data_IF_104365933730
#
_entry.id   IF_104365933730
#
_cell.length_a   1.000
_cell.length_b   1.000
_cell.length_c   1.000
_cell.angle_alpha   90.00
_cell.angle_beta   90.00
_cell.angle_gamma   90.00
#
_symmetry.space_group_name_H-M   'P 1'
#
loop_
_entity.id
_entity.type
_entity.pdbx_description
1 polymer ?
#
# COMPACT_ATOMS: atom_id res chain seq x y z
N UNK A 1 45.00 20.07 -32.69
CA UNK A 1 44.58 18.42 -32.99
C UNK A 1 43.31 18.01 -32.45
N UNK A 2 42.53 17.74 -32.91
CA UNK A 2 40.94 17.36 -32.79
C UNK A 2 41.23 16.03 -32.85
N UNK A 3 40.76 15.22 -31.51
CA UNK A 3 40.59 13.69 -31.67
C UNK A 3 39.30 13.36 -32.08
N UNK A 4 38.65 12.34 -33.01
CA UNK A 4 37.64 11.87 -33.49
C UNK A 4 36.59 11.30 -32.89
N UNK A 5 35.30 10.99 -32.93
CA UNK A 5 34.63 10.53 -31.74
C UNK A 5 34.89 8.92 -32.23
N UNK A 6 35.70 8.38 -33.02
CA UNK A 6 35.63 6.94 -33.61
C UNK A 6 36.94 6.55 -32.51
N UNK A 7 37.53 7.02 -31.76
CA UNK A 7 39.17 6.46 -31.27
C UNK A 7 39.01 6.50 -29.76
N UNK A 8 37.48 6.38 -29.27
CA UNK A 8 37.28 6.72 -27.90
C UNK A 8 36.53 5.45 -27.11
N UNK A 9 36.46 4.44 -28.33
CA UNK A 9 35.33 3.15 -28.21
C UNK A 9 36.19 1.91 -28.21
N UNK A 10 37.55 1.86 -28.42
CA UNK A 10 38.13 1.04 -28.54
C UNK A 10 39.15 0.68 -26.93
N UNK A 11 38.98 1.11 -26.30
CA UNK A 11 39.68 0.98 -24.83
C UNK A 11 38.67 0.73 -23.73
N UNK A 12 37.86 -0.15 -23.69
CA UNK A 12 37.05 -0.75 -22.49
C UNK A 12 36.79 -2.13 -22.69
N UNK A 13 37.45 -2.75 -23.12
CA UNK A 13 37.05 -4.46 -23.21
C UNK A 13 38.29 -5.65 -22.86
N UNK A 14 39.17 -5.07 -21.73
CA UNK A 14 40.53 -5.85 -21.27
C UNK A 14 40.89 -5.35 -19.98
N UNK A 15 40.04 -5.52 -19.02
CA UNK A 15 40.82 -5.42 -17.76
C UNK A 15 39.57 -5.65 -16.88
N UNK A 16 38.68 -6.93 -16.44
CA UNK A 16 37.83 -7.41 -15.55
C UNK A 16 37.94 -8.64 -15.36
N UNK A 17 39.05 -9.75 -15.74
CA UNK A 17 39.53 -10.71 -14.78
C UNK A 17 40.22 -10.81 -13.92
N UNK A 18 40.07 -11.17 -12.61
CA UNK A 18 40.85 -11.31 -11.45
C UNK A 18 40.71 -10.32 -10.21
N UNK A 19 39.36 -10.51 -9.66
CA UNK A 19 39.14 -10.11 -7.70
C UNK A 19 38.51 -11.35 -7.41
N UNK A 20 39.62 -11.77 -6.55
CA UNK A 20 39.13 -13.19 -6.20
C UNK A 20 38.15 -12.61 -4.33
N UNK A 21 36.88 -12.70 -4.46
CA UNK A 21 36.56 -12.03 -2.99
C UNK A 21 36.74 -12.86 -2.14
N UNK A 22 37.70 -12.86 -1.02
CA UNK A 22 37.91 -13.13 0.04
C UNK A 22 36.84 -13.52 0.94
N UNK A 23 36.27 -14.60 1.38
CA UNK A 23 34.99 -14.62 2.06
C UNK A 23 35.58 -13.55 3.77
N UNK A 24 34.24 -13.22 4.20
CA UNK A 24 34.14 -12.21 4.90
C UNK A 24 32.99 -13.33 5.75
N UNK A 25 32.94 -14.21 6.74
CA UNK A 25 32.15 -14.45 7.61
C UNK A 25 31.56 -13.88 8.46
N UNK A 26 30.23 -12.94 8.58
CA UNK A 26 29.32 -12.63 9.34
C UNK A 26 28.09 -13.21 9.61
N UNK A 27 28.38 -13.45 10.55
CA UNK A 27 26.85 -14.38 11.21
C UNK A 27 25.65 -13.38 11.26
N UNK A 28 24.85 -13.31 10.11
CA UNK A 28 23.71 -12.44 10.43
C UNK A 28 22.76 -13.02 9.01
N UNK A 29 21.84 -13.78 9.26
CA UNK A 29 20.86 -14.57 8.44
C UNK A 29 20.32 -13.00 6.99
N UNK A 30 21.56 -13.29 5.93
CA UNK A 30 21.03 -12.38 4.59
C UNK A 30 19.58 -12.83 4.41
N UNK A 31 18.66 -12.42 4.16
CA UNK A 31 17.87 -12.10 3.40
C UNK A 31 18.14 -12.02 2.05
N UNK A 32 18.55 -13.53 1.17
CA UNK A 32 18.99 -13.58 -0.47
C UNK A 32 17.94 -13.66 -0.66
N UNK A 33 17.77 -11.93 -1.43
CA UNK A 33 16.64 -11.58 -2.50
C UNK A 33 17.49 -12.63 -3.75
N UNK A 34 16.83 -14.07 -3.89
CA UNK A 34 17.23 -14.95 -5.05
C UNK A 34 16.62 -13.98 -6.24
N UNK A 35 17.60 -13.73 -7.42
CA UNK A 35 17.64 -13.12 -8.21
C UNK A 35 17.26 -14.00 -9.04
N UNK A 36 15.70 -14.98 -9.59
CA UNK A 36 15.68 -16.03 -10.07
C UNK A 36 16.40 -15.63 -11.27
N UNK A 37 17.73 -16.65 -12.05
CA UNK A 37 17.94 -16.43 -13.28
C UNK A 37 16.80 -16.61 -13.91
N UNK A 38 16.54 -16.16 -15.24
CA UNK A 38 16.17 -15.83 -15.97
C UNK A 38 16.29 -17.11 -16.83
N UNK A 39 17.25 -17.52 -16.93
CA UNK A 39 17.66 -19.39 -17.54
C UNK A 39 17.17 -20.45 -17.35
N UNK A 40 16.52 -20.64 -16.01
CA UNK A 40 15.26 -21.30 -15.51
C UNK A 40 14.29 -21.47 -15.59
N UNK A 41 13.65 -20.53 -16.57
CA UNK A 41 11.87 -20.12 -17.07
C UNK A 41 11.80 -21.02 -17.86
N UNK A 42 10.79 -22.00 -18.04
CA UNK A 42 10.26 -22.74 -18.77
C UNK A 42 10.11 -22.33 -20.32
N UNK A 43 10.34 -23.05 -21.11
CA UNK A 43 10.15 -22.08 -22.42
C UNK A 43 8.40 -22.63 -23.13
N UNK A 44 7.61 -23.70 -22.55
CA UNK A 44 6.50 -24.23 -22.72
C UNK A 44 6.06 -23.81 -21.38
N UNK A 45 4.52 -23.99 -21.39
CA UNK A 45 3.74 -24.12 -20.02
C UNK A 45 3.81 -25.58 -19.70
N UNK A 46 4.33 -25.60 -18.27
CA UNK A 46 4.67 -26.63 -17.53
C UNK A 46 3.49 -27.02 -16.64
N UNK A 47 3.47 -27.94 -16.08
CA UNK A 47 2.36 -28.27 -14.82
C UNK A 47 3.18 -28.19 -13.63
N UNK A 48 2.82 -27.04 -12.47
CA UNK A 48 3.51 -27.24 -11.43
C UNK A 48 2.41 -27.55 -10.33
N UNK A 49 3.36 -28.08 -8.78
CA UNK A 49 2.11 -28.33 -7.65
C UNK A 49 1.35 -27.20 -7.58
N UNK A 50 0.35 -26.90 -7.35
CA UNK A 50 -0.17 -25.99 -6.78
C UNK A 50 0.37 -25.31 -5.15
N UNK A 51 0.13 -23.94 -4.94
CA UNK A 51 0.78 -23.76 -3.78
C UNK A 51 0.27 -24.02 -2.64
N UNK A 52 0.40 -24.20 -0.98
CA UNK A 52 -0.16 -25.01 -0.33
C UNK A 52 -0.01 -23.55 0.55
N UNK A 53 -0.99 -23.32 1.85
CA UNK A 53 -0.78 -22.51 3.06
C UNK A 53 -1.06 -21.53 2.82
N UNK A 54 -2.60 -21.54 1.99
CA UNK A 54 -3.26 -19.91 1.89
C UNK A 54 -3.83 -19.95 3.61
N UNK A 55 -3.97 -18.81 3.69
CA UNK A 55 -4.81 -18.25 5.13
C UNK A 55 -6.12 -18.37 4.70
N UNK A 56 -6.95 -18.52 5.89
CA UNK A 56 -8.64 -19.36 5.54
C UNK A 56 -9.14 -17.42 5.22
N UNK A 57 -10.12 -17.61 4.64
CA UNK A 57 -10.91 -17.16 4.01
C UNK A 57 -11.10 -15.60 5.02
N UNK A 58 -11.21 -14.34 4.51
CA UNK A 58 -12.05 -13.41 5.53
C UNK A 58 -13.13 -13.80 5.52
N UNK A 59 -13.92 -13.63 7.51
CA UNK A 59 -15.49 -13.62 7.66
C UNK A 59 -15.82 -12.80 7.40
N UNK A 60 -16.53 -12.94 5.59
CA UNK A 60 -16.90 -12.13 5.07
C UNK A 60 -18.43 -12.03 5.12
N UNK A 61 -19.85 -10.80 5.21
CA UNK A 61 -21.14 -11.26 4.81
C UNK A 61 -21.50 -11.86 3.69
N UNK A 62 -22.55 -12.16 3.22
CA UNK A 62 -23.07 -13.01 2.12
C UNK A 62 -22.67 -11.98 1.06
N UNK A 63 -23.04 -10.31 1.60
CA UNK A 63 -23.01 -9.73 0.59
C UNK A 63 -21.26 -9.25 0.20
N UNK A 64 -20.70 -9.78 0.61
CA UNK A 64 -18.89 -9.36 0.81
C UNK A 64 -18.58 -8.54 1.65
N UNK A 65 -19.52 -7.57 2.51
CA UNK A 65 -18.87 -6.74 3.45
C UNK A 65 -18.22 -7.13 4.69
N UNK A 66 -17.51 -6.40 5.00
CA UNK A 66 -16.82 -7.20 6.49
C UNK A 66 -17.48 -6.64 7.42
N UNK A 67 -18.23 -8.11 8.64
CA UNK A 67 -18.71 -7.77 9.64
C UNK A 67 -18.01 -6.79 10.56
N UNK A 68 -18.80 -6.06 11.21
CA UNK A 68 -19.09 -4.79 12.09
C UNK A 68 -19.08 -5.43 13.44
N UNK A 69 -18.09 -5.29 14.11
CA UNK A 69 -17.50 -5.40 15.79
C UNK A 69 -18.48 -4.58 16.47
N UNK A 70 -18.82 -4.67 17.75
CA UNK A 70 -19.06 -3.88 18.87
C UNK A 70 -17.93 -3.26 19.06
N UNK A 71 -17.95 -2.28 19.59
CA UNK A 71 -16.56 -1.19 20.17
C UNK A 71 -15.75 -1.95 21.01
N UNK A 72 -16.39 -2.55 22.11
CA UNK A 72 -16.32 -3.44 23.22
C UNK A 72 -14.84 -5.07 22.85
N UNK A 73 -15.73 -4.94 21.45
CA UNK A 73 -13.95 -5.66 20.82
C UNK A 73 -12.91 -5.83 20.33
N UNK A 74 -12.76 -4.37 20.25
CA UNK A 74 -11.32 -3.48 20.13
C UNK A 74 -10.09 -3.89 21.28
N UNK A 75 -9.45 -4.19 20.24
CA UNK A 75 -8.12 -4.31 21.59
C UNK A 75 -6.88 -4.08 20.23
N UNK A 76 -4.94 -4.60 20.69
CA UNK A 76 -4.38 -4.46 20.11
C UNK A 76 -4.12 -5.80 19.04
N UNK A 77 -3.80 -5.04 17.89
CA UNK A 77 -3.01 -5.91 17.14
C UNK A 77 -2.02 -6.88 17.04
N UNK A 78 -1.83 -8.26 16.96
CA UNK A 78 -1.14 -9.00 17.28
C UNK A 78 -0.08 -8.91 16.12
N UNK A 79 1.40 -9.08 16.94
CA UNK A 79 3.09 -9.51 16.74
C UNK A 79 2.65 -10.50 15.57
N UNK A 80 3.52 -10.35 14.13
CA UNK A 80 4.35 -8.86 13.93
C UNK A 80 4.33 -7.67 13.39
N UNK A 81 4.36 -7.20 13.35
CA UNK A 81 4.45 -5.98 12.91
C UNK A 81 5.30 -5.60 11.84
N UNK A 82 5.53 -5.19 11.01
CA UNK A 82 6.16 -5.07 9.16
C UNK A 82 5.91 -4.12 8.29
N UNK A 83 6.76 -3.44 8.15
CA UNK A 83 6.80 -2.76 7.07
C UNK A 83 7.55 -3.48 5.87
N UNK A 84 6.63 -3.14 4.27
CA UNK A 84 7.43 -4.10 2.99
C UNK A 84 8.59 -3.86 2.88
N UNK A 85 9.21 -2.59 2.88
CA UNK A 85 10.36 -2.52 2.53
C UNK A 85 11.29 -2.32 3.54
N UNK A 86 11.10 -2.44 4.89
CA UNK A 86 11.52 -1.81 6.07
C UNK A 86 11.91 -2.95 6.95
N UNK A 87 10.89 -4.44 6.75
CA UNK A 87 10.53 -4.95 7.97
C UNK A 87 10.14 -4.48 8.91
N UNK A 88 10.78 -4.51 10.46
CA UNK A 88 10.53 -3.77 11.70
C UNK A 88 11.28 -2.58 11.90
N UNK A 89 11.39 -1.96 11.06
CA UNK A 89 12.09 -0.31 11.13
C UNK A 89 11.14 0.19 11.03
N UNK A 90 10.78 1.24 11.64
CA UNK A 90 9.83 2.48 11.63
C UNK A 90 10.45 3.26 10.15
N UNK A 91 9.79 4.12 9.41
CA UNK A 91 10.26 4.66 8.56
C UNK A 91 10.11 6.00 9.33
N UNK A 92 11.06 7.16 8.90
CA UNK A 92 11.15 8.21 9.86
C UNK A 92 10.48 9.55 9.14
N UNK A 93 9.30 9.61 9.05
CA UNK A 93 8.65 10.41 8.96
C UNK A 93 7.48 11.53 9.97
N UNK A 94 7.36 12.49 9.87
CA UNK A 94 6.10 13.22 10.66
C UNK A 94 4.81 11.92 10.92
N UNK A 95 4.52 12.00 12.19
CA UNK A 95 3.75 11.12 12.49
C UNK A 95 2.59 11.69 13.04
N UNK A 96 2.45 13.05 13.60
CA UNK A 96 1.44 13.48 14.39
C UNK A 96 0.38 13.68 12.68
N UNK A 97 -0.63 13.25 13.11
CA UNK A 97 -1.42 13.23 11.54
C UNK A 97 -2.20 14.79 11.72
N UNK A 98 -2.14 15.75 12.37
CA UNK A 98 -2.21 17.11 12.82
C UNK A 98 -1.44 17.97 11.57
N UNK A 99 0.02 17.44 11.44
CA UNK A 99 1.06 17.95 10.61
C UNK A 99 1.14 17.58 9.62
N UNK A 100 0.24 16.38 8.75
CA UNK A 100 0.59 15.47 8.13
C UNK A 100 0.41 16.37 6.42
N UNK A 101 1.39 16.39 5.40
CA UNK A 101 1.21 16.63 4.33
C UNK A 101 1.45 15.77 3.07
N UNK A 102 0.21 15.28 2.43
CA UNK A 102 0.16 14.36 1.25
C UNK A 102 -0.21 14.30 0.09
N UNK A 103 1.00 14.39 -0.95
CA UNK A 103 0.67 14.61 -1.80
C UNK A 103 -0.18 14.04 -2.62
N UNK A 104 -1.53 14.76 -3.43
CA UNK A 104 -2.68 14.65 -4.23
C UNK A 104 -2.52 14.82 -5.25
N UNK A 105 -2.17 13.62 -6.64
CA UNK A 105 -2.18 14.06 -8.02
C UNK A 105 -3.31 13.32 -8.63
N UNK A 106 -3.96 14.23 -8.92
CA UNK A 106 -5.25 13.36 -9.39
C UNK A 106 -5.25 13.15 -11.19
N UNK A 107 -4.28 13.91 -11.82
CA UNK A 107 -3.96 14.10 -13.16
C UNK A 107 -4.94 14.83 -13.82
N UNK A 108 -5.82 15.63 -13.92
CA UNK A 108 -7.05 16.07 -14.48
C UNK A 108 -8.05 15.64 -14.38
N UNK A 109 -8.35 14.23 -13.09
CA UNK A 109 -9.77 13.16 -13.13
C UNK A 109 -10.37 13.70 -12.25
N UNK A 110 -9.97 15.12 -11.33
CA UNK A 110 -10.49 15.84 -10.14
C UNK A 110 -10.47 17.64 -9.98
N UNK A 111 -11.41 18.06 -10.01
CA UNK A 111 -11.34 19.77 -9.62
C UNK A 111 -10.33 20.24 -8.63
N UNK A 112 -9.41 19.24 -7.34
CA UNK A 112 -8.49 19.17 -6.67
C UNK A 112 -7.64 18.79 -6.88
N UNK A 113 -6.43 18.94 -6.31
CA UNK A 113 -5.03 18.40 -6.82
C UNK A 113 -4.05 19.17 -6.08
N UNK A 114 -3.10 18.79 -5.37
CA UNK A 114 -1.92 19.45 -4.56
C UNK A 114 -1.59 18.84 -3.25
N UNK A 115 -1.15 19.44 -2.30
CA UNK A 115 -1.11 18.94 -0.81
C UNK A 115 -2.38 18.69 0.07
N UNK A 116 -2.51 17.68 0.44
CA UNK A 116 -3.81 17.22 1.51
C UNK A 116 -3.39 17.43 3.14
N UNK A 117 -4.02 18.50 3.64
CA UNK A 117 -3.68 18.43 5.08
C UNK A 117 -4.63 18.28 5.98
N UNK A 118 -4.55 18.04 7.14
CA UNK A 118 -5.62 17.39 7.96
C UNK A 118 -6.59 18.08 8.27
N UNK A 119 -6.30 19.42 8.25
CA UNK A 119 -7.33 20.79 8.22
C UNK A 119 -8.61 20.20 6.85
N UNK A 120 -8.54 19.67 5.63
CA UNK A 120 -9.22 19.59 4.36
C UNK A 120 -10.05 18.14 4.95
N UNK A 121 -9.72 17.07 5.53
CA UNK A 121 -10.26 15.92 6.32
C UNK A 121 -11.19 15.81 7.20
N UNK A 122 -10.87 17.24 8.47
CA UNK A 122 -11.59 17.90 9.54
C UNK A 122 -12.72 18.09 9.00
N UNK A 123 -13.17 18.86 7.56
CA UNK A 123 -14.29 19.32 7.17
C UNK A 123 -15.38 17.98 6.52
N UNK A 124 -14.70 17.13 6.57
CA UNK A 124 -15.71 15.90 5.68
C UNK A 124 -16.48 15.11 7.46
N UNK A 125 -17.41 14.31 7.40
CA UNK A 125 -18.21 13.25 8.34
C UNK A 125 -17.05 12.64 8.76
N UNK A 126 -16.73 12.66 10.10
CA UNK A 126 -16.04 11.98 10.73
C UNK A 126 -16.80 10.77 11.16
N UNK A 127 -16.10 9.84 11.13
CA UNK A 127 -17.06 8.40 11.30
C UNK A 127 -15.94 7.31 12.51
N UNK A 128 -16.54 6.28 13.05
CA UNK A 128 -15.46 5.96 13.44
C UNK A 128 -16.38 4.12 13.36
N UNK A 129 -15.48 3.15 13.04
CA UNK A 129 -16.34 1.80 12.73
C UNK A 129 -15.18 0.93 13.41
N UNK A 130 -15.94 -0.31 13.76
CA UNK A 130 -14.63 -1.64 14.79
C UNK A 130 -14.63 -3.03 13.87
N UNK A 131 -13.49 -2.58 12.99
CA UNK A 131 -12.96 -4.25 11.85
C UNK A 131 -12.44 -4.83 12.37
N UNK A 132 -12.47 -6.22 11.89
CA UNK A 132 -11.36 -7.14 11.82
C UNK A 132 -9.64 -6.31 10.61
N UNK A 133 -9.31 -6.76 11.25
CA UNK A 133 -7.89 -6.21 10.43
C UNK A 133 -6.86 -7.21 10.32
N UNK A 134 -6.60 -8.17 9.34
CA UNK A 134 -5.84 -9.58 8.72
C UNK A 134 -5.08 -9.46 7.85
N UNK A 135 -3.70 -9.86 8.61
CA UNK A 135 -2.91 -9.93 7.47
C UNK A 135 -3.15 -11.25 6.00
N UNK A 136 -2.37 -11.14 4.63
CA UNK A 136 -2.37 -12.24 4.06
C UNK A 136 -1.61 -13.43 4.98
N UNK A 137 -0.85 -13.70 6.42
CA UNK A 137 -0.57 -14.77 6.95
C UNK A 137 -1.73 -14.49 7.80
N UNK A 138 -1.81 -15.65 9.48
CA UNK A 138 -2.39 -15.65 9.76
C UNK A 138 -2.26 -14.20 11.22
N UNK A 139 -1.00 -14.20 11.22
CA UNK A 139 -0.74 -12.75 12.25
C UNK A 139 -0.11 -11.80 11.26
N UNK A 140 0.07 -10.44 11.06
CA UNK A 140 -1.30 -9.56 12.33
C UNK A 140 -2.18 -9.79 12.03
N UNK A 141 -3.27 -10.03 13.20
CA UNK A 141 -4.64 -9.63 13.09
C UNK A 141 -5.11 -8.84 14.38
N UNK A 142 -6.40 -8.22 14.43
CA UNK A 142 -6.76 -7.90 15.37
C UNK A 142 -8.35 -7.28 15.26
N UNK A 143 -9.13 -6.79 16.37
CA UNK A 143 -10.61 -6.35 15.41
C UNK A 143 -10.09 -4.80 16.41
N UNK A 144 -9.88 -3.82 15.28
CA UNK A 144 -9.69 -2.64 15.54
C UNK A 144 -10.89 -1.72 15.73
N UNK A 145 -10.88 -0.53 16.21
CA UNK A 145 -11.61 0.30 16.15
C UNK A 145 -11.12 1.91 15.38
N UNK A 146 -11.40 2.00 13.88
CA UNK A 146 -10.67 3.55 13.41
C UNK A 146 -11.83 4.16 13.36
N UNK A 147 -11.36 5.19 13.36
CA UNK A 147 -11.59 6.49 13.17
C UNK A 147 -11.35 7.85 12.24
N UNK A 148 -11.55 8.09 11.13
CA UNK A 148 -11.43 8.72 9.70
C UNK A 148 -12.66 9.16 9.33
N UNK A 149 -12.56 9.18 7.88
CA UNK A 149 -13.70 10.09 6.75
C UNK A 149 -13.68 9.06 5.74
N UNK A 150 -14.88 8.20 5.09
CA UNK A 150 -14.71 7.00 4.71
C UNK A 150 -14.31 8.36 3.00
N UNK A 151 -13.82 7.39 2.16
CA UNK A 151 -12.94 7.46 1.33
C UNK A 151 -13.99 7.75 -0.42
N UNK A 152 -15.04 7.49 0.54
CA UNK A 152 -15.89 8.00 -0.84
C UNK A 152 -16.45 9.89 -0.69
N UNK A 153 -16.41 9.86 0.70
CA UNK A 153 -16.45 11.55 1.11
C UNK A 153 -15.13 12.20 0.48
N UNK A 154 -14.07 11.93 0.65
CA UNK A 154 -12.89 12.46 0.16
C UNK A 154 -12.91 12.66 -1.25
N UNK A 155 -13.36 11.12 -1.85
CA UNK A 155 -13.44 11.79 -3.47
C UNK A 155 -14.21 12.57 -4.00
N UNK A 156 -15.54 12.47 -3.26
CA UNK A 156 -16.48 13.95 -3.42
C UNK A 156 -15.71 15.35 -3.41
N UNK A 157 -15.06 15.68 -2.00
CA UNK A 157 -14.33 16.45 -1.44
C UNK A 157 -13.34 16.71 -2.84
N UNK A 158 -12.75 16.07 -3.66
CA UNK A 158 -11.99 16.35 -4.43
C UNK A 158 -12.74 16.46 -5.88
N UNK A 159 -13.81 16.54 -5.86
CA UNK A 159 -14.66 16.16 -7.14
C UNK A 159 -14.63 15.22 -8.13
N UNK A 160 -14.24 14.20 -7.63
CA UNK A 160 -13.70 13.12 -8.84
C UNK A 160 -14.52 12.63 -9.83
N UNK A 161 -14.09 13.10 -10.80
CA UNK A 161 -15.07 12.30 -12.27
C UNK A 161 -15.16 10.37 -12.43
N UNK A 162 -16.57 10.17 -12.80
CA UNK A 162 -16.36 8.78 -13.03
C UNK A 162 -15.02 8.07 -13.97
N UNK A 163 -14.23 8.93 -14.83
CA UNK A 163 -13.50 8.38 -16.02
C UNK A 163 -12.00 8.03 -14.32
N UNK A 164 -11.94 8.61 -12.99
CA UNK A 164 -11.23 8.11 -12.42
C UNK A 164 -11.27 6.61 -12.40
N UNK A 165 -10.52 5.65 -12.56
CA UNK A 165 -10.38 4.48 -12.32
C UNK A 165 -10.03 3.60 -11.04
N UNK A 166 -8.79 3.91 -11.15
CA UNK A 166 -7.51 3.80 -10.27
C UNK A 166 -6.98 4.90 -8.95
N UNK A 167 -6.64 4.35 -7.68
CA UNK A 167 -5.96 5.42 -7.19
C UNK A 167 -4.64 4.50 -6.77
N UNK A 168 -3.40 4.98 -6.89
CA UNK A 168 -1.92 4.44 -6.28
C UNK A 168 -2.09 5.32 -5.27
N UNK A 169 -1.76 4.17 -3.88
CA UNK A 169 -1.43 4.77 -2.43
C UNK A 169 -0.06 4.78 -2.92
N UNK A 170 1.25 5.35 -2.20
CA UNK A 170 2.31 4.87 -2.20
C UNK A 170 2.48 5.33 -0.19
N UNK A 171 3.43 4.55 0.35
CA UNK A 171 3.53 4.40 1.51
C UNK A 171 4.69 5.47 1.63
N UNK A 172 5.27 6.05 3.28
CA UNK A 172 6.70 6.10 3.63
C UNK A 172 7.63 5.40 3.46
N UNK A 173 7.66 3.64 3.46
CA UNK A 173 8.39 2.72 3.12
C UNK A 173 8.59 2.74 1.33
N UNK A 174 8.01 3.44 0.72
CA UNK A 174 7.83 3.30 -0.92
C UNK A 174 7.17 1.98 -1.19
N UNK A 175 6.57 1.22 -0.27
CA UNK A 175 5.66 0.40 -0.65
C UNK A 175 4.16 0.85 -1.13
N UNK A 176 4.04 0.33 -2.28
CA UNK A 176 2.42 1.25 -2.93
C UNK A 176 1.42 -0.01 -3.34
N UNK A 177 -0.06 0.20 -3.44
CA UNK A 177 -0.89 -0.18 -3.93
C UNK A 177 -1.58 0.69 -4.65
N UNK A 178 -2.44 -0.39 -5.97
CA UNK A 178 -3.25 0.16 -6.64
C UNK A 178 -4.41 -0.26 -6.26
N UNK A 179 -5.73 0.50 -6.18
CA UNK A 179 -7.06 0.21 -6.00
C UNK A 179 -8.10 0.45 -6.70
N UNK A 180 -8.95 -0.21 -7.20
CA UNK A 180 -10.28 0.41 -7.86
C UNK A 180 -11.03 1.67 -7.29
N UNK A 181 -11.17 2.65 -7.53
CA UNK A 181 -12.05 3.77 -7.65
C UNK A 181 -13.57 3.21 -6.80
N UNK A 182 -14.06 2.53 -7.66
CA UNK A 182 -15.09 1.67 -7.31
C UNK A 182 -15.03 0.66 -6.35
N UNK A 183 -14.21 0.47 -5.73
CA UNK A 183 -13.80 -0.15 -4.43
C UNK A 183 -13.66 0.71 -3.07
N UNK A 184 -12.93 1.18 -3.45
CA UNK A 184 -12.60 2.27 -2.53
C UNK A 184 -13.75 3.50 -2.24
N UNK A 185 -14.73 3.52 -3.41
CA UNK A 185 -16.04 4.19 -2.94
C UNK A 185 -16.59 3.45 -2.32
N UNK A 186 -16.49 2.21 -1.88
CA UNK A 186 -17.24 1.13 -0.73
C UNK A 186 -17.62 1.83 0.87
N UNK A 187 -18.98 1.59 1.20
CA UNK A 187 -19.04 2.38 2.73
C UNK A 187 -18.40 2.33 3.62
N UNK A 188 -17.63 0.60 3.77
CA UNK A 188 -16.57 0.48 4.87
C UNK A 188 -15.42 0.95 4.17
N UNK A 189 -14.98 2.03 3.42
CA UNK A 189 -13.60 1.93 3.28
C UNK A 189 -13.24 3.52 3.39
N UNK A 190 -12.23 3.27 4.56
CA UNK A 190 -11.57 4.46 4.82
C UNK A 190 -10.29 4.78 4.93
N UNK A 191 -10.02 6.33 4.95
CA UNK A 191 -9.01 6.81 5.37
C UNK A 191 -9.38 7.40 6.98
N UNK A 192 -8.15 6.77 7.33
CA UNK A 192 -7.81 6.94 9.06
C UNK A 192 -6.72 7.37 9.85
N UNK A 193 -6.78 8.26 10.53
CA UNK A 193 -6.10 8.66 11.61
C UNK A 193 -5.79 7.95 13.24
N UNK A 194 -7.11 7.76 13.43
CA UNK A 194 -6.95 7.54 15.09
C UNK A 194 -7.54 5.60 14.97
N UNK A 195 -6.66 5.24 15.86
CA UNK A 195 -6.67 4.02 16.15
C UNK A 195 -7.24 3.16 17.58
N UNK A 196 -8.35 2.79 18.01
CA UNK A 196 -8.98 2.49 19.26
C UNK A 196 -8.62 3.95 20.23
N UNK A 197 -9.17 5.36 19.57
CA UNK A 197 -9.41 6.26 20.30
C UNK A 197 -8.24 7.04 20.37
N UNK A 198 -7.38 6.62 20.35
CA UNK A 198 -5.75 7.70 19.97
C UNK A 198 -5.30 7.41 18.93
N UNK A 199 -4.28 8.49 18.23
CA UNK A 199 -3.51 8.70 17.26
C UNK A 199 -2.83 7.35 16.74
N UNK A 200 -3.40 6.98 15.63
CA UNK A 200 -2.54 5.64 14.95
C UNK A 200 -0.79 5.34 15.56
N UNK A 201 -0.57 4.86 16.12
CA UNK A 201 1.01 4.44 16.61
C UNK A 201 2.15 4.44 15.12
N UNK A 202 2.70 4.74 15.59
CA UNK A 202 3.98 4.58 13.76
C UNK A 202 4.01 3.01 13.39
N UNK A 203 3.99 2.43 13.93
CA UNK A 203 4.03 1.15 13.13
C UNK A 203 3.01 0.81 12.91
N UNK A 204 1.48 1.21 12.94
CA UNK A 204 0.11 0.94 12.21
C UNK A 204 -0.23 2.22 11.46
N UNK A 205 1.06 2.73 11.11
CA UNK A 205 0.87 3.75 10.15
C UNK A 205 0.29 4.71 10.50
N UNK A 206 0.94 5.45 10.96
CA UNK A 206 0.75 7.09 10.92
C UNK A 206 1.32 7.45 10.42
N UNK A 207 1.06 8.88 9.52
CA UNK A 207 -0.06 10.16 10.05
C UNK A 207 -1.30 9.52 9.60
N UNK A 208 -1.60 8.72 8.33
CA UNK A 208 -2.89 8.78 7.48
C UNK A 208 -2.69 7.21 6.91
N UNK A 209 -3.85 6.14 7.42
CA UNK A 209 -3.95 4.92 6.73
C UNK A 209 -5.11 4.98 6.09
N UNK A 210 -4.93 3.63 4.91
CA UNK A 210 -6.24 3.19 4.25
C UNK A 210 -6.99 1.94 4.98
N UNK A 211 -7.83 1.62 5.37
CA UNK A 211 -8.52 0.79 5.80
C UNK A 211 -9.49 0.32 4.87
N UNK A 212 -9.40 -1.17 4.19
CA UNK A 212 -10.54 -1.90 3.53
C UNK A 212 -10.34 -3.15 3.98
N UNK A 213 -11.75 -3.35 4.41
CA UNK A 213 -12.04 -4.41 5.93
C UNK A 213 -12.07 -5.31 5.35
N UNK A 214 -12.81 -5.96 3.61
CA UNK A 214 -13.18 -6.66 3.39
C UNK A 214 -11.97 -6.74 2.24
N UNK A 215 -10.96 -6.66 2.51
CA UNK A 215 -9.52 -7.19 1.89
C UNK A 215 -8.36 -7.82 2.86
N UNK A 216 -7.46 -8.54 2.61
CA UNK A 216 -6.59 -8.70 3.31
C UNK A 216 -5.49 -7.37 3.87
N UNK A 217 -4.67 -7.12 4.82
CA UNK A 217 -4.10 -6.51 5.60
C UNK A 217 -3.22 -5.23 4.85
N UNK A 218 -2.82 -6.16 3.66
CA UNK A 218 -1.55 -5.71 2.52
C UNK A 218 -2.40 -4.82 2.05
N UNK A 219 -4.07 -4.40 1.85
CA UNK A 219 -4.82 -4.01 0.60
C UNK A 219 -5.14 -2.57 1.75
N UNK A 220 -5.00 -2.31 2.95
CA UNK A 220 -4.86 -1.37 3.75
C UNK A 220 -3.74 -0.42 4.25
N UNK A 221 -3.00 0.07 3.77
CA UNK A 221 -1.77 0.93 2.95
C UNK A 221 -1.73 1.95 4.41
N UNK A 222 -0.10 1.40 4.82
CA UNK A 222 -0.16 2.39 6.16
C UNK A 222 0.59 3.72 5.63
N UNK A 223 1.15 4.82 6.18
CA UNK A 223 1.53 5.89 5.99
C UNK A 223 1.58 6.66 4.87
N UNK A 224 0.49 6.49 4.76
CA UNK A 224 0.11 7.73 3.22
C UNK A 224 0.96 9.06 3.05
N UNK A 225 2.00 8.70 2.02
CA UNK A 225 2.59 10.31 1.65
C UNK A 225 2.32 10.80 0.25
N UNK A 226 1.55 9.22 -0.60
CA UNK A 226 1.17 9.89 -2.02
C UNK A 226 -0.22 9.35 -2.77
N UNK A 227 -1.29 9.62 -3.06
CA UNK A 227 -2.19 9.80 -4.43
C UNK A 227 -2.13 10.00 -5.03
N UNK A 228 -2.35 8.84 -6.25
CA UNK A 228 -1.97 9.48 -7.85
C UNK A 228 -3.44 8.59 -7.98
N UNK A 229 -4.35 9.39 -8.79
CA UNK A 229 -4.99 9.00 -9.71
C UNK A 229 -4.87 8.62 -11.17
N UNK A 230 -5.36 7.96 -11.77
CA UNK A 230 -5.38 7.35 -13.19
C UNK A 230 -6.56 6.98 -13.85
N UNK A 231 -6.66 6.52 -14.86
CA UNK A 231 -7.62 5.31 -15.65
C UNK A 231 -6.64 4.92 -16.85
N UNK A 232 -6.66 3.62 -17.13
CA UNK A 232 -6.40 2.83 -18.17
C UNK A 232 -7.02 3.49 -19.95
N UNK A 233 -8.06 4.12 -19.46
CA UNK A 233 -9.20 4.41 -20.95
C UNK A 233 -10.24 5.43 -20.85
N UNK A 234 -11.31 5.39 -21.30
CA UNK A 234 -12.54 5.76 -21.11
C UNK A 234 -13.38 5.40 -20.10
N UNK A 235 -14.17 6.22 -19.85
CA UNK A 235 -15.40 5.37 -18.70
C UNK A 235 -15.82 4.03 -19.18
N UNK A 236 -15.38 3.20 -18.27
CA UNK A 236 -16.43 1.57 -18.36
C UNK A 236 -17.32 1.62 -18.70
N UNK A 237 -18.23 0.83 -19.49
CA UNK A 237 -19.70 0.24 -19.19
C UNK A 237 -19.64 -0.57 -18.01
N UNK A 238 -21.12 0.11 -17.23
CA UNK A 238 -21.15 -0.86 -16.08
C UNK A 238 -21.47 -2.55 -16.73
N UNK A 239 -21.07 -3.53 -15.68
CA UNK A 239 -20.68 -4.53 -15.82
C UNK A 239 -22.13 -4.95 -16.28
N UNK A 240 -22.44 -6.57 -17.43
CA UNK A 240 -23.62 -7.21 -17.44
C UNK A 240 -23.98 -6.93 -16.18
N UNK A 241 -25.47 -7.54 -15.96
CA UNK A 241 -26.24 -8.02 -14.69
C UNK A 241 -26.62 -9.78 -14.46
#
# INVERSE_FOLDING_TARGET
MKISRREALSISAATLAGLSLSKLTLNGQQAVAQTADQSDWPSELVERPLRNGFPAPLPLNADGSAPEHPESAAGPISDPLMWRSQGRQTPQIEFDYRQMQIKVDTRGFANKTGTLHFSDLQQLPIRSHTFLLQCGAPNPRGIVKWTGVRFSDFADMLGLIPEAHYCRFIASDRFYIDESVQTLRHPQVMLVWLMNDEPIPPQHGAPLRLIIPFRYGNRSIKAITEMTFSTPGPRMPPLPA
#
